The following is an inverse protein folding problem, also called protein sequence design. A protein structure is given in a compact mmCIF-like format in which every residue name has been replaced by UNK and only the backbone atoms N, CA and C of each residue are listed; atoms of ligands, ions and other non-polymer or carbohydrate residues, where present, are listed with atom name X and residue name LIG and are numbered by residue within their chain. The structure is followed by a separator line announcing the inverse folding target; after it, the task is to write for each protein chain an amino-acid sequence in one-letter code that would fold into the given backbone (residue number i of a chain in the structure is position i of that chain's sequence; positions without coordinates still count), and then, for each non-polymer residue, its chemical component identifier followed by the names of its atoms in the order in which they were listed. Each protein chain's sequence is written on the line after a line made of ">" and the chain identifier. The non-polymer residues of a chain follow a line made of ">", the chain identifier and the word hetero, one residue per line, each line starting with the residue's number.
data_IF_346266605435
#
_entry.id   IF_346266605435
#
_cell.length_a   1.000
_cell.length_b   1.000
_cell.length_c   1.000
_cell.angle_alpha   90.00
_cell.angle_beta   90.00
_cell.angle_gamma   90.00
#
_symmetry.space_group_name_H-M   'P 1'
#
loop_
_entity.id
_entity.type
_entity.pdbx_description
1 polymer ?
#
# COMPACT_ATOMS: atom_id res chain seq x y z
N UNK A 1 29.33 12.77 -38.00
CA UNK A 1 30.62 12.91 -36.92
C UNK A 1 29.74 13.51 -35.77
N UNK A 2 29.51 12.66 -35.05
CA UNK A 2 28.89 13.13 -33.76
C UNK A 2 28.91 14.67 -33.15
N UNK A 3 27.29 14.87 -33.19
CA UNK A 3 27.44 16.37 -31.90
C UNK A 3 26.48 15.70 -31.21
N UNK A 4 26.86 15.96 -29.85
CA UNK A 4 25.46 15.85 -28.66
C UNK A 4 25.81 15.43 -27.39
N UNK A 5 26.65 15.93 -27.18
CA UNK A 5 26.80 15.78 -25.14
C UNK A 5 25.91 16.87 -24.65
N UNK A 6 24.85 16.84 -23.81
CA UNK A 6 24.20 17.45 -23.27
C UNK A 6 23.76 16.94 -22.65
N UNK A 7 24.82 17.25 -21.36
CA UNK A 7 24.79 17.12 -19.85
C UNK A 7 24.08 17.99 -19.23
N UNK A 8 22.72 17.88 -18.44
CA UNK A 8 22.05 19.09 -17.79
C UNK A 8 21.08 19.93 -18.05
N UNK A 9 20.15 19.96 -17.79
CA UNK A 9 19.08 20.87 -17.10
C UNK A 9 17.57 20.02 -17.34
N UNK A 10 16.35 20.31 -16.69
CA UNK A 10 16.08 20.50 -15.25
C UNK A 10 15.02 20.02 -14.91
N UNK A 11 15.24 18.71 -13.37
CA UNK A 11 13.84 19.18 -12.91
C UNK A 11 12.91 20.25 -12.56
N UNK A 12 11.69 20.90 -14.33
CA UNK A 12 11.11 21.95 -13.57
C UNK A 12 10.29 21.56 -12.82
N UNK A 13 10.67 21.74 -11.36
CA UNK A 13 9.99 21.92 -10.22
C UNK A 13 9.22 23.78 -10.40
N UNK A 14 8.37 23.87 -11.32
CA UNK A 14 7.58 24.99 -11.35
C UNK A 14 6.52 24.96 -10.04
N UNK A 15 6.97 24.80 -9.01
CA UNK A 15 6.23 25.10 -7.89
C UNK A 15 5.51 26.62 -8.44
N UNK A 16 4.39 26.55 -8.93
CA UNK A 16 3.25 26.98 -8.63
C UNK A 16 3.08 27.68 -7.69
N UNK A 17 3.18 28.83 -7.10
CA UNK A 17 2.38 29.33 -5.88
C UNK A 17 1.16 28.80 -5.31
N UNK A 18 0.35 28.81 -6.12
CA UNK A 18 -1.06 28.12 -5.90
C UNK A 18 -1.00 26.76 -6.59
N UNK A 19 -1.85 25.82 -5.41
CA UNK A 19 -2.53 24.70 -6.02
C UNK A 19 -1.66 23.71 -6.34
N UNK A 20 -0.01 23.00 -5.90
CA UNK A 20 0.59 22.13 -6.55
C UNK A 20 0.10 20.97 -6.93
N UNK A 21 -0.38 20.49 -8.30
CA UNK A 21 -1.27 19.14 -8.10
C UNK A 21 0.12 18.19 -8.53
N UNK A 22 -0.15 17.56 -7.39
CA UNK A 22 1.51 16.48 -7.21
C UNK A 22 0.83 15.47 -8.35
N UNK A 23 -0.13 15.24 -8.55
CA UNK A 23 -0.70 13.98 -9.54
C UNK A 23 0.63 14.56 -11.29
N UNK A 24 0.52 15.90 -11.59
CA UNK A 24 0.73 16.32 -12.65
C UNK A 24 2.69 16.04 -12.66
N UNK A 25 3.43 15.89 -11.84
CA UNK A 25 4.74 15.63 -11.38
C UNK A 25 5.22 13.95 -11.40
N UNK A 26 3.74 13.16 -11.14
CA UNK A 26 3.73 11.68 -10.88
C UNK A 26 3.42 11.76 -12.09
N UNK A 27 2.57 11.98 -12.98
CA UNK A 27 2.03 11.49 -14.24
C UNK A 27 3.62 11.93 -15.53
N UNK A 28 4.07 12.86 -15.22
CA UNK A 28 5.78 13.20 -15.36
C UNK A 28 6.82 12.25 -15.47
N UNK A 29 6.68 12.30 -14.16
CA UNK A 29 8.22 10.75 -14.08
C UNK A 29 7.45 9.69 -14.60
N UNK A 30 6.38 9.35 -14.48
CA UNK A 30 5.90 8.07 -14.54
C UNK A 30 6.26 7.13 -16.47
N UNK A 31 5.94 8.97 -17.07
CA UNK A 31 6.16 8.44 -18.60
C UNK A 31 7.82 8.74 -18.47
N UNK A 32 8.49 9.27 -18.12
CA UNK A 32 9.93 9.39 -18.05
C UNK A 32 10.30 7.76 -18.23
N UNK A 33 9.97 7.27 -16.66
CA UNK A 33 10.51 5.83 -16.40
C UNK A 33 9.86 5.04 -17.61
N UNK A 34 8.68 4.81 -17.93
CA UNK A 34 8.01 3.92 -18.68
C UNK A 34 9.04 4.04 -19.90
N UNK A 35 9.34 5.04 -20.45
CA UNK A 35 10.06 5.04 -21.50
C UNK A 35 11.48 5.01 -21.70
N UNK A 36 12.11 4.60 -20.38
CA UNK A 36 13.37 4.41 -19.98
C UNK A 36 13.89 2.63 -20.46
N UNK A 37 14.87 1.99 -20.59
CA UNK A 37 15.17 0.49 -20.24
C UNK A 37 15.55 0.69 -18.79
N UNK A 38 15.07 -0.53 -18.46
CA UNK A 38 14.63 -0.79 -17.07
C UNK A 38 16.48 -1.09 -17.11
N UNK A 39 17.57 -1.61 -17.48
CA UNK A 39 19.04 -1.40 -17.16
C UNK A 39 19.09 -0.18 -16.61
N UNK A 40 18.63 0.73 -16.75
CA UNK A 40 19.17 2.34 -16.75
C UNK A 40 18.65 2.09 -14.53
N UNK A 41 17.74 1.58 -14.20
CA UNK A 41 17.44 1.69 -13.36
C UNK A 41 18.39 0.58 -11.92
N UNK A 42 19.14 -0.12 -12.63
CA UNK A 42 20.35 -0.44 -11.69
C UNK A 42 21.61 0.45 -10.88
N UNK A 43 21.55 1.72 -11.67
CA UNK A 43 22.45 2.29 -10.68
C UNK A 43 21.95 3.06 -9.49
N UNK A 44 22.46 3.35 -8.50
CA UNK A 44 21.72 3.48 -7.08
C UNK A 44 20.71 4.55 -7.29
N UNK A 45 21.25 5.71 -7.63
CA UNK A 45 20.56 7.13 -7.54
C UNK A 45 18.81 6.88 -8.58
N UNK A 46 19.36 6.04 -9.90
CA UNK A 46 18.26 5.86 -10.07
C UNK A 46 16.84 4.86 -10.08
N UNK A 47 17.43 4.08 -9.20
CA UNK A 47 16.92 3.02 -8.51
C UNK A 47 16.42 3.70 -7.05
N UNK A 48 16.72 4.47 -6.12
CA UNK A 48 16.01 5.19 -5.31
C UNK A 48 14.97 5.90 -5.91
N UNK A 49 15.18 6.78 -7.03
CA UNK A 49 14.43 7.23 -8.05
C UNK A 49 12.64 6.84 -7.90
N UNK A 50 13.08 5.23 -8.80
CA UNK A 50 11.98 4.85 -9.18
C UNK A 50 11.36 3.80 -7.52
N UNK A 51 12.16 3.60 -6.08
CA UNK A 51 11.12 3.02 -5.60
C UNK A 51 10.99 3.93 -4.86
N UNK A 52 10.92 5.43 -4.69
CA UNK A 52 10.43 6.62 -4.33
C UNK A 52 9.04 6.59 -4.57
N UNK A 53 8.82 6.19 -6.01
CA UNK A 53 7.84 6.37 -6.66
C UNK A 53 6.82 5.21 -7.38
N UNK A 54 7.09 3.94 -6.84
CA UNK A 54 6.59 3.06 -7.89
C UNK A 54 5.25 2.51 -7.16
N UNK A 55 5.18 2.64 -5.75
CA UNK A 55 3.65 2.63 -4.97
C UNK A 55 3.03 3.47 -5.90
N UNK A 56 3.03 4.32 -7.20
CA UNK A 56 2.20 5.05 -7.98
C UNK A 56 1.98 4.52 -9.07
N UNK A 57 2.91 3.57 -9.54
CA UNK A 57 3.11 3.04 -10.53
C UNK A 57 2.28 1.79 -11.00
N UNK A 58 1.09 1.90 -11.26
CA UNK A 58 0.30 0.70 -10.79
C UNK A 58 0.02 -0.25 -12.41
N UNK A 59 0.32 0.21 -13.18
CA UNK A 59 0.26 -0.31 -15.02
C UNK A 59 1.46 -1.26 -15.87
N UNK A 60 2.25 -0.21 -15.78
CA UNK A 60 3.86 -0.60 -16.40
C UNK A 60 4.68 -1.59 -15.57
N UNK A 61 4.82 -1.30 -14.02
CA UNK A 61 5.79 -2.34 -13.13
C UNK A 61 4.97 -4.09 -13.40
N UNK A 62 3.70 -3.95 -13.71
CA UNK A 62 3.36 -5.05 -13.54
C UNK A 62 3.14 -5.96 -15.03
N UNK A 63 4.12 -5.38 -15.84
CA UNK A 63 4.97 -5.89 -17.06
C UNK A 63 6.51 -6.83 -17.26
N UNK A 64 6.26 -7.55 -17.64
CA UNK A 64 7.85 -8.12 -17.67
C UNK A 64 8.56 -6.94 -18.89
N UNK A 65 9.92 -6.23 -18.27
CA UNK A 65 11.01 -6.48 -18.14
C UNK A 65 11.06 -6.51 -16.55
N UNK A 66 9.95 -5.26 -16.08
CA UNK A 66 10.05 -4.58 -14.59
C UNK A 66 9.88 -5.63 -13.48
N UNK A 67 8.90 -6.28 -13.58
CA UNK A 67 8.48 -7.62 -12.38
C UNK A 67 9.74 -8.37 -12.33
N UNK A 68 10.51 -8.23 -12.95
CA UNK A 68 11.87 -9.36 -12.62
C UNK A 68 12.80 -9.00 -12.59
N UNK A 69 13.23 -7.52 -13.03
CA UNK A 69 14.05 -6.49 -12.43
C UNK A 69 14.15 -6.41 -11.15
N UNK A 70 12.88 -5.98 -10.45
CA UNK A 70 11.94 -5.68 -8.96
C UNK A 70 12.68 -6.93 -8.67
N UNK A 71 12.47 -8.34 -8.71
CA UNK A 71 12.48 -9.53 -8.07
C UNK A 71 13.75 -9.72 -7.57
N UNK A 72 14.69 -9.66 -8.90
CA UNK A 72 15.80 -9.72 -9.00
C UNK A 72 16.72 -9.19 -7.78
N UNK A 73 16.42 -7.81 -7.35
CA UNK A 73 17.03 -7.11 -6.30
C UNK A 73 16.19 -7.13 -4.96
N UNK A 74 15.96 -7.66 -4.45
CA UNK A 74 15.19 -8.04 -3.21
C UNK A 74 16.33 -8.62 -2.40
N UNK A 75 17.18 -9.69 -3.30
CA UNK A 75 18.68 -10.26 -2.38
C UNK A 75 19.73 -9.46 -2.33
N UNK A 76 20.07 -8.20 -3.26
CA UNK A 76 21.22 -8.48 -3.87
C UNK A 76 21.57 -6.41 -3.14
N UNK A 77 20.27 -6.20 -3.17
CA UNK A 77 21.10 -4.33 -2.83
C UNK A 77 21.02 -3.50 -1.60
N UNK A 78 20.45 -4.32 -0.26
CA UNK A 78 20.15 -3.94 0.89
C UNK A 78 21.44 -3.79 1.72
N UNK A 79 22.67 -4.00 1.48
CA UNK A 79 23.90 -2.95 2.09
C UNK A 79 23.77 -1.96 3.42
N UNK A 80 22.83 -1.03 3.01
CA UNK A 80 22.67 -0.09 3.75
C UNK A 80 21.35 0.46 4.22
N UNK A 81 20.04 -0.42 4.51
CA UNK A 81 18.53 0.01 3.66
C UNK A 81 18.33 0.27 5.36
N UNK A 82 17.26 1.01 6.00
CA UNK A 82 16.78 1.27 7.42
C UNK A 82 15.64 0.06 7.18
N UNK A 83 15.83 -0.88 8.17
CA UNK A 83 14.49 -2.07 8.19
C UNK A 83 13.39 -1.24 7.63
N UNK A 84 12.96 0.07 8.11
CA UNK A 84 11.62 0.44 7.55
C UNK A 84 11.72 1.07 5.92
N UNK A 85 13.08 1.16 5.58
CA UNK A 85 13.09 0.97 3.86
C UNK A 85 12.37 -0.43 3.06
N UNK A 86 13.31 -1.53 4.08
CA UNK A 86 12.88 -2.65 3.57
C UNK A 86 11.92 -3.46 3.45
N UNK A 87 10.90 -3.26 4.72
CA UNK A 87 9.50 -2.85 5.19
C UNK A 87 8.54 -3.10 4.06
N UNK A 88 8.73 -1.17 4.17
CA UNK A 88 7.96 -0.71 2.56
C UNK A 88 8.17 -0.96 1.20
N UNK A 89 9.71 -1.45 0.92
CA UNK A 89 9.88 -2.67 -0.01
C UNK A 89 9.27 -3.50 -0.76
N UNK A 90 8.87 -4.16 0.69
CA UNK A 90 8.09 -5.68 0.53
C UNK A 90 7.04 -5.37 0.66
N UNK A 91 6.63 -3.99 0.93
CA UNK A 91 4.45 -3.89 1.08
C UNK A 91 4.70 -3.50 -0.25
N UNK A 92 5.32 -2.91 -1.25
CA UNK A 92 4.96 -2.38 -2.41
C UNK A 92 4.92 -2.93 -3.21
N UNK A 93 5.37 -4.26 -3.26
CA UNK A 93 5.51 -5.26 -4.10
C UNK A 93 4.04 -5.90 -4.07
N UNK A 94 3.26 -5.95 -3.00
CA UNK A 94 1.92 -6.36 -2.93
C UNK A 94 1.17 -5.16 -3.63
N UNK A 95 1.38 -3.83 -3.25
CA UNK A 95 0.29 -2.49 -3.71
C UNK A 95 0.34 -2.34 -5.10
N UNK A 96 1.61 -2.95 -5.77
CA UNK A 96 1.12 -3.14 -7.31
C UNK A 96 0.36 -3.79 -8.23
N UNK A 97 -0.38 -4.81 -7.22
CA UNK A 97 -1.19 -6.32 -7.67
C UNK A 97 -2.72 -5.51 -6.96
N UNK A 98 -2.19 -5.22 -5.61
CA UNK A 98 -3.88 -5.29 -5.20
C UNK A 98 -4.92 -4.31 -5.42
N UNK A 99 -4.41 -3.23 -6.07
CA UNK A 99 -5.50 -2.18 -6.29
C UNK A 99 -6.25 -2.36 -7.37
N UNK A 100 -5.57 -3.68 -8.07
CA UNK A 100 -5.70 -3.80 -9.98
C UNK A 100 -6.69 -5.11 -9.59
N UNK A 101 -6.62 -6.17 -8.35
CA UNK A 101 -7.14 -7.08 -7.93
C UNK A 101 -8.70 -6.39 -7.39
N UNK A 102 -8.39 -5.16 -6.49
CA UNK A 102 -9.73 -5.08 -5.73
C UNK A 102 -10.80 -4.49 -6.92
N UNK A 103 -10.14 -3.39 -8.10
CA UNK A 103 -10.71 -2.91 -9.12
C UNK A 103 -11.38 -3.87 -9.86
N UNK A 104 -10.93 -5.13 -10.14
CA UNK A 104 -11.50 -6.34 -11.46
C UNK A 104 -12.55 -7.35 -10.10
N UNK A 105 -12.34 -7.51 -8.61
CA UNK A 105 -13.61 -7.74 -8.21
C UNK A 105 -14.52 -6.97 -7.96
N UNK A 106 -14.20 -5.78 -7.96
CA UNK A 106 -15.22 -4.62 -7.26
C UNK A 106 -16.13 -4.37 -9.21
N UNK A 107 -15.45 -4.63 -10.17
CA UNK A 107 -16.32 -4.67 -11.45
C UNK A 107 -17.71 -5.57 -11.80
N UNK A 108 -16.62 -6.76 -11.22
CA UNK A 108 -17.66 -7.99 -11.33
C UNK A 108 -18.99 -7.92 -10.63
N UNK A 109 -18.34 -7.86 -9.16
CA UNK A 109 -19.62 -7.72 -8.34
C UNK A 109 -20.85 -6.26 -8.73
N UNK A 110 -20.42 -5.72 -9.50
CA UNK A 110 -21.16 -4.39 -9.49
C UNK A 110 -21.90 -5.14 -11.44
N UNK A 111 -21.41 -5.96 -11.65
CA UNK A 111 -21.49 -6.47 -13.34
C UNK A 111 -22.49 -7.87 -13.43
N UNK A 112 -23.31 -8.17 -14.36
CA UNK A 112 -24.54 -9.45 -14.51
C UNK A 112 -23.02 -10.35 -15.18
N UNK A 113 -22.81 -11.49 -13.78
CA UNK A 113 -22.78 -12.56 -13.98
C UNK A 113 -21.10 -13.31 -14.83
N UNK A 114 -20.16 -13.35 -13.87
CA UNK A 114 -19.37 -14.20 -13.66
C UNK A 114 -18.47 -15.22 -12.63
N UNK A 115 -19.43 -15.76 -12.05
CA UNK A 115 -19.25 -16.98 -10.82
C UNK A 115 -17.63 -17.56 -10.91
N UNK A 116 -17.47 -18.36 -12.07
CA UNK A 116 -16.15 -18.60 -12.21
C UNK A 116 -15.08 -18.02 -11.98
N UNK A 117 -14.86 -16.87 -12.81
CA UNK A 117 -13.95 -15.57 -12.72
C UNK A 117 -14.00 -14.91 -11.37
N UNK A 118 -14.85 -14.45 -10.77
CA UNK A 118 -15.22 -14.37 -8.97
C UNK A 118 -14.56 -15.34 -8.52
N UNK A 119 -14.49 -16.28 -8.87
CA UNK A 119 -13.70 -17.71 -7.48
C UNK A 119 -12.83 -16.89 -7.49
N UNK A 120 -11.90 -17.54 -9.17
CA UNK A 120 -10.36 -17.08 -8.94
C UNK A 120 -9.93 -15.58 -8.19
N UNK A 121 -10.52 -15.03 -8.36
CA UNK A 121 -9.86 -13.30 -8.06
C UNK A 121 -10.34 -13.19 -6.59
N UNK A 122 -10.92 -14.35 -5.92
CA UNK A 122 -10.92 -14.74 -4.59
C UNK A 122 -9.78 -15.17 -4.17
N UNK A 123 -9.86 -16.35 -4.40
CA UNK A 123 -8.84 -17.19 -4.38
C UNK A 123 -7.77 -16.28 -4.11
N UNK A 124 -7.45 -15.56 -5.33
CA UNK A 124 -5.95 -14.91 -5.18
C UNK A 124 -6.22 -13.73 -4.00
N UNK A 125 -7.12 -13.15 -3.82
CA UNK A 125 -7.34 -12.30 -2.86
C UNK A 125 -7.31 -12.71 -1.34
N UNK A 126 -7.42 -13.92 -0.95
CA UNK A 126 -7.47 -14.52 -0.07
C UNK A 126 -6.06 -15.33 0.68
N UNK A 127 -5.11 -15.55 -1.03
CA UNK A 127 -3.80 -15.99 -0.88
C UNK A 127 -2.81 -14.94 -0.57
N UNK A 128 -3.02 -13.34 -1.48
CA UNK A 128 -2.16 -12.10 -0.97
C UNK A 128 -2.48 -11.76 0.71
N UNK A 129 -3.99 -11.68 0.74
CA UNK A 129 -4.17 -11.44 2.43
C UNK A 129 -3.62 -12.42 3.44
N UNK A 130 -3.58 -13.36 3.13
CA UNK A 130 -2.74 -14.26 4.08
C UNK A 130 -1.41 -14.20 4.18
N UNK A 131 -0.54 -13.83 3.09
CA UNK A 131 0.83 -13.40 2.41
C UNK A 131 0.94 -12.09 3.37
N UNK A 132 0.32 -11.08 3.38
CA UNK A 132 0.22 -9.67 3.71
C UNK A 132 0.12 -9.79 5.40
N UNK A 133 -0.82 -10.62 5.66
CA UNK A 133 -1.14 -10.86 7.52
C UNK A 133 -0.12 -11.52 7.97
N UNK A 134 0.43 -12.52 7.30
CA UNK A 134 1.32 -13.66 7.77
C UNK A 134 2.85 -12.76 7.89
N UNK A 135 3.24 -12.06 6.99
CA UNK A 135 4.22 -11.19 6.64
C UNK A 135 3.95 -9.33 8.24
N UNK A 136 3.39 -9.24 7.98
CA UNK A 136 2.73 -8.14 8.59
C UNK A 136 3.10 -8.52 10.60
N UNK A 137 2.38 -10.10 10.53
CA UNK A 137 2.75 -10.33 12.14
C UNK A 137 3.84 -10.97 12.58
N UNK A 138 4.70 -11.12 11.54
CA UNK A 138 5.90 -11.71 11.65
C UNK A 138 7.05 -10.01 11.71
N UNK A 139 7.11 -9.50 11.32
CA UNK A 139 8.14 -8.22 10.43
C UNK A 139 7.70 -6.81 11.04
N UNK A 140 6.40 -6.45 11.19
CA UNK A 140 5.82 -4.90 10.92
C UNK A 140 5.48 -5.36 12.22
N UNK A 141 4.66 -6.31 13.37
CA UNK A 141 4.35 -5.97 14.83
C UNK A 141 5.70 -6.02 15.72
N UNK A 142 6.66 -6.62 15.43
CA UNK A 142 7.88 -6.78 15.99
C UNK A 142 8.47 -5.38 16.06
N UNK A 143 8.71 -4.99 14.83
CA UNK A 143 8.92 -3.17 15.21
C UNK A 143 8.27 -2.44 15.38
N UNK A 144 7.02 -2.39 16.15
CA UNK A 144 6.37 -1.83 16.52
C UNK A 144 6.83 -1.97 18.60
N UNK A 145 7.06 -1.06 19.01
CA UNK A 145 7.04 -1.29 20.16
C UNK A 145 5.88 -1.05 21.00
N UNK A 146 5.75 -2.48 21.73
CA UNK A 146 4.49 -2.90 22.05
C UNK A 146 4.85 -2.77 23.79
N UNK A 147 4.74 -1.31 24.51
CA UNK A 147 4.91 -1.28 25.68
C UNK A 147 3.43 -1.81 26.67
N UNK A 148 3.43 -3.19 27.14
CA UNK A 148 2.50 -3.35 28.34
C UNK A 148 2.51 -2.04 29.10
N UNK A 149 1.23 -1.82 29.64
CA UNK A 149 0.83 -0.48 29.87
C UNK A 149 0.63 -0.99 31.64
N UNK A 150 2.01 -0.94 32.50
CA UNK A 150 2.20 -1.17 33.44
C UNK A 150 2.57 -0.13 34.59
N UNK A 151 0.90 0.32 34.97
CA UNK A 151 0.99 1.33 36.24
C UNK A 151 0.26 2.83 35.69
N UNK A 152 -0.32 3.00 36.76
CA UNK A 152 -1.11 4.31 36.80
C UNK A 152 0.13 5.67 37.35
N UNK A 153 0.20 6.60 36.42
CA UNK A 153 0.09 8.03 37.20
C UNK A 153 0.87 8.81 36.05
N UNK A 154 0.79 8.83 35.21
CA UNK A 154 1.33 10.36 34.63
C UNK A 154 0.42 11.10 32.86
N UNK A 155 0.01 11.71 33.14
CA UNK A 155 -0.41 12.66 32.28
C UNK A 155 0.58 13.19 31.26
N UNK A 156 0.32 12.52 29.99
CA UNK A 156 0.54 13.25 28.73
C UNK A 156 1.84 12.45 28.62
N UNK A 157 2.18 11.15 27.90
CA UNK A 157 2.62 10.12 27.31
C UNK A 157 1.99 9.71 25.90
N UNK A 158 2.07 9.71 24.76
CA UNK A 158 1.59 8.93 23.86
C UNK A 158 1.53 7.73 23.72
N UNK A 159 0.51 6.61 23.58
CA UNK A 159 0.99 5.13 23.65
C UNK A 159 1.17 4.60 22.21
N UNK A 160 2.35 3.98 22.72
CA UNK A 160 3.24 3.06 21.72
C UNK A 160 3.66 3.91 20.67
N UNK A 161 4.78 4.28 20.89
CA UNK A 161 5.99 5.22 19.81
C UNK A 161 6.19 4.01 18.77
N UNK A 162 6.08 4.38 17.55
CA UNK A 162 6.72 3.72 16.47
C UNK A 162 7.69 4.78 15.95
N UNK A 163 9.09 3.27 16.30
CA UNK A 163 10.30 3.83 16.28
C UNK A 163 10.74 4.82 15.40
N UNK A 164 9.96 5.58 14.13
CA UNK A 164 9.79 6.19 13.00
C UNK A 164 8.50 6.45 11.79
N UNK A 165 8.44 7.49 11.75
CA UNK A 165 7.06 8.21 10.36
C UNK A 165 6.63 6.87 9.62
N UNK A 166 8.09 6.23 8.97
CA UNK A 166 7.67 5.10 8.40
C UNK A 166 6.86 4.01 8.55
N UNK A 167 7.56 3.61 9.97
CA UNK A 167 6.99 2.50 10.23
C UNK A 167 5.28 2.94 10.72
N UNK A 168 4.83 3.86 11.26
CA UNK A 168 3.29 4.86 11.19
C UNK A 168 2.82 4.90 9.97
N UNK A 169 3.04 4.62 8.90
CA UNK A 169 2.72 4.72 7.34
C UNK A 169 2.52 3.60 6.73
N UNK A 170 3.57 2.82 7.60
CA UNK A 170 3.24 1.06 6.89
C UNK A 170 2.00 0.31 7.54
N UNK A 171 2.52 0.49 8.94
CA UNK A 171 1.00 -0.04 9.72
C UNK A 171 -0.04 0.44 9.28
N UNK A 172 -0.38 2.01 9.38
CA UNK A 172 -1.36 2.58 8.16
C UNK A 172 -2.15 1.90 7.45
N UNK A 173 -0.97 1.74 6.08
CA UNK A 173 -1.60 1.32 4.79
C UNK A 173 -1.38 -0.24 4.81
N UNK A 174 -1.04 -1.25 5.79
CA UNK A 174 -1.26 -2.36 5.74
C UNK A 174 -2.48 -2.64 6.05
N UNK A 175 -2.54 -2.51 7.58
CA UNK A 175 -4.13 -2.18 8.27
C UNK A 175 -5.30 -2.03 7.28
N UNK A 176 -5.03 -0.81 6.98
CA UNK A 176 -6.22 -0.43 5.46
C UNK A 176 -6.78 -1.30 4.12
N UNK A 177 -5.47 -2.09 3.75
CA UNK A 177 -4.95 -2.30 2.61
C UNK A 177 -6.00 -3.99 3.27
N UNK A 178 -5.43 -4.54 4.65
CA UNK A 178 -6.36 -5.73 4.76
C UNK A 178 -7.66 -5.65 4.89
N UNK A 179 -8.42 -4.55 5.46
CA UNK A 179 -9.62 -4.00 5.73
C UNK A 179 -9.92 -4.22 4.20
N UNK A 180 -9.48 -3.56 3.08
CA UNK A 180 -10.26 -3.45 1.82
C UNK A 180 -9.98 -4.61 1.35
N UNK A 181 -9.22 -5.64 1.47
CA UNK A 181 -8.88 -7.46 0.88
C UNK A 181 -9.98 -7.72 1.68
N UNK A 182 -10.57 -7.87 3.00
CA UNK A 182 -11.34 -8.81 3.86
C UNK A 182 -12.90 -8.31 3.70
N UNK A 183 -13.23 -7.07 3.05
CA UNK A 183 -14.09 -6.75 2.80
C UNK A 183 -14.73 -7.14 1.56
N UNK A 184 -13.74 -7.16 0.26
CA UNK A 184 -14.05 -7.85 -1.29
C UNK A 184 -14.00 -9.02 -0.94
N UNK A 185 -13.40 -9.92 -0.01
CA UNK A 185 -13.53 -11.47 -0.03
C UNK A 185 -15.13 -11.56 0.72
N UNK A 186 -15.13 -11.25 1.48
CA UNK A 186 -16.46 -11.45 2.56
C UNK A 186 -17.60 -10.91 1.49
N UNK A 187 -17.99 -10.10 0.90
CA UNK A 187 -19.03 -9.39 -0.43
C UNK A 187 -18.96 -10.69 -1.15
N UNK A 188 -17.88 -11.25 -1.78
CA UNK A 188 -17.43 -11.93 -2.83
C UNK A 188 -18.08 -13.32 -2.23
N UNK A 189 -17.57 -13.46 -1.11
CA UNK A 189 -18.20 -15.41 -0.85
C UNK A 189 -19.64 -15.49 -0.42
N UNK A 190 -19.85 -14.09 -0.09
CA UNK A 190 -21.56 -14.62 0.40
C UNK A 190 -22.65 -14.29 -0.72
N UNK A 191 -22.20 -14.26 -2.07
CA UNK A 191 -22.75 -14.29 -3.58
C UNK A 191 -21.94 -15.37 -3.95
N UNK A 192 -20.83 -16.36 -3.87
CA UNK A 192 -20.23 -16.95 -4.08
C UNK A 192 -21.06 -18.48 -3.28
N UNK A 193 -21.61 -18.61 -1.93
CA UNK A 193 -21.51 -19.46 -0.72
C UNK A 193 -23.34 -19.52 -1.19
N UNK A 194 -23.48 -20.92 -1.38
CA UNK A 194 -24.21 -21.28 -0.33
C UNK A 194 -24.38 -21.60 1.39
N UNK A 195 -24.94 -21.90 2.23
CA UNK A 195 -24.52 -21.48 3.30
C UNK A 195 -23.60 -23.15 4.01
N UNK A 196 -22.10 -22.51 4.38
CA UNK A 196 -21.24 -23.32 4.98
C UNK A 196 -19.84 -23.19 5.61
N UNK A 197 -19.25 -22.21 4.79
CA UNK A 197 -17.76 -21.77 5.62
C UNK A 197 -17.45 -20.58 5.37
N UNK A 198 -18.44 -19.39 6.37
CA UNK A 198 -18.15 -18.48 5.94
C UNK A 198 -17.20 -17.93 8.10
N UNK A 199 -16.18 -17.26 7.87
CA UNK A 199 -15.90 -16.53 9.06
C UNK A 199 -17.38 -16.31 10.01
N UNK A 200 -17.49 -16.23 11.04
CA UNK A 200 -18.43 -15.68 12.31
C UNK A 200 -18.44 -14.45 11.98
N UNK A 201 -19.85 -13.84 11.42
CA UNK A 201 -19.39 -11.88 11.87
C UNK A 201 -19.00 -11.41 13.28
N UNK A 202 -19.15 -12.33 13.72
CA UNK A 202 -18.85 -11.86 15.17
C UNK A 202 -17.13 -11.74 15.14
N UNK A 203 -16.50 -12.53 14.74
CA UNK A 203 -14.73 -12.67 14.29
C UNK A 203 -14.50 -11.51 13.76
N UNK A 204 -15.17 -11.33 12.83
CA UNK A 204 -14.99 -10.51 11.36
C UNK A 204 -14.88 -8.81 11.47
N UNK A 205 -15.76 -8.62 12.48
CA UNK A 205 -16.42 -7.21 13.33
C UNK A 205 -15.24 -6.98 14.44
N UNK A 206 -14.68 -7.67 14.96
CA UNK A 206 -13.59 -7.73 16.05
C UNK A 206 -12.15 -7.87 15.38
N UNK A 207 -12.16 -8.03 13.86
CA UNK A 207 -10.94 -8.01 13.46
C UNK A 207 -10.53 -6.52 12.96
N UNK A 208 -11.98 -5.96 12.10
CA UNK A 208 -12.03 -4.78 11.48
C UNK A 208 -11.71 -3.58 12.71
N UNK A 209 -12.25 -4.01 14.00
CA UNK A 209 -12.10 -2.92 14.68
C UNK A 209 -10.78 -2.53 15.32
N UNK A 210 -10.04 -3.86 15.47
CA UNK A 210 -8.67 -3.89 15.87
C UNK A 210 -7.57 -2.79 14.99
N UNK A 211 -8.23 -3.55 13.53
CA UNK A 211 -7.26 -3.32 12.74
C UNK A 211 -7.79 -1.48 12.51
N UNK A 212 -8.81 -0.74 12.65
CA UNK A 212 -9.15 0.55 12.45
C UNK A 212 -8.44 1.31 14.12
N UNK A 213 -8.99 0.43 14.84
CA UNK A 213 -7.83 1.09 15.64
C UNK A 213 -6.42 1.00 15.72
N UNK A 214 -5.83 0.64 14.86
CA UNK A 214 -4.50 0.47 14.39
C UNK A 214 -4.18 1.68 13.70
N UNK A 215 -5.17 1.75 12.44
CA UNK A 215 -4.88 2.82 11.41
C UNK A 215 -5.27 4.43 12.12
N UNK A 216 -6.26 4.22 12.90
CA UNK A 216 -6.19 5.68 13.87
C UNK A 216 -4.81 5.78 14.49
N UNK A 217 -4.12 4.95 15.61
CA UNK A 217 -3.21 5.63 16.19
C UNK A 217 -1.90 5.81 15.11
N UNK A 218 -1.78 5.14 14.43
CA UNK A 218 -0.72 5.14 13.19
C UNK A 218 -0.63 6.24 12.45
N UNK A 219 -2.13 7.09 11.94
CA UNK A 219 -2.19 8.41 11.53
C UNK A 219 -1.86 9.41 12.62
N UNK A 220 -2.36 9.23 13.71
CA UNK A 220 -2.29 10.25 14.95
C UNK A 220 -0.72 10.53 14.77
N UNK A 221 0.30 9.69 15.37
CA UNK A 221 1.23 9.47 15.19
C UNK A 221 1.83 10.09 14.23
N UNK A 222 1.78 9.85 12.97
CA UNK A 222 2.63 10.48 11.28
C UNK A 222 1.92 12.00 11.21
N UNK A 223 0.80 12.15 11.98
CA UNK A 223 0.17 13.33 12.13
C UNK A 223 0.72 14.32 12.82
N UNK A 224 1.72 13.78 14.11
CA UNK A 224 2.40 14.62 15.42
C UNK A 224 3.61 14.38 15.11
N UNK A 225 4.34 13.92 13.90
CA UNK A 225 5.67 13.71 13.43
C UNK A 225 5.59 15.14 12.15
N UNK A 226 4.70 14.54 11.00
CA UNK A 226 4.36 15.50 10.17
C UNK A 226 3.16 15.29 9.49
N UNK A 227 2.28 16.77 9.77
CA UNK A 227 0.82 17.02 8.97
C UNK A 227 1.13 17.23 7.62
N UNK A 228 2.33 17.09 6.50
CA UNK A 228 2.72 16.57 5.17
C UNK A 228 2.60 15.23 5.35
N UNK A 229 3.29 14.68 5.66
CA UNK A 229 3.07 13.29 5.44
C UNK A 229 1.63 12.76 5.45
N UNK A 230 1.21 12.79 6.98
CA UNK A 230 -0.56 12.54 7.22
C UNK A 230 -1.37 12.89 6.02
N UNK A 231 -1.31 14.08 5.44
CA UNK A 231 -2.10 13.91 4.35
C UNK A 231 -2.12 12.88 3.07
N UNK A 232 -1.42 12.82 2.46
CA UNK A 232 -1.79 10.94 2.03
C UNK A 232 -2.64 9.89 1.90
N UNK A 233 -2.15 9.77 3.45
CA UNK A 233 -2.69 8.77 4.53
C UNK A 233 -4.50 9.23 4.75
N UNK A 234 -4.68 10.51 5.24
CA UNK A 234 -5.81 10.82 4.92
C UNK A 234 -6.60 10.42 4.00
N UNK A 235 -5.76 10.76 2.93
CA UNK A 235 -6.79 10.69 1.74
C UNK A 235 -6.97 9.21 1.11
N UNK A 236 -5.47 8.77 1.39
CA UNK A 236 -5.85 6.76 0.88
C UNK A 236 -7.10 6.05 1.85
N UNK A 237 -7.35 6.60 3.05
CA UNK A 237 -8.31 6.45 4.35
C UNK A 237 -9.39 6.59 3.79
N UNK A 238 -9.65 7.92 3.19
CA UNK A 238 -11.31 8.17 2.60
C UNK A 238 -11.45 7.67 1.58
N UNK A 239 -10.54 7.29 0.94
CA UNK A 239 -11.10 6.62 -0.48
C UNK A 239 -11.37 5.19 -0.34
N UNK A 240 -10.93 4.30 0.73
CA UNK A 240 -11.19 3.12 1.12
C UNK A 240 -12.66 3.23 1.57
N UNK A 241 -13.16 3.87 2.58
CA UNK A 241 -14.14 4.66 3.12
C UNK A 241 -15.06 4.80 1.74
N UNK A 242 -14.95 5.02 0.75
CA UNK A 242 -15.76 5.62 -0.47
C UNK A 242 -15.72 4.09 -1.50
N UNK A 243 -14.75 2.82 -1.47
CA UNK A 243 -15.20 1.95 -1.68
C UNK A 243 -16.19 0.61 -0.85
N UNK A 244 -16.46 0.92 0.50
CA UNK A 244 -17.14 0.42 0.88
C UNK A 244 -18.83 0.63 0.00
N UNK A 245 -18.94 -0.69 -0.57
CA UNK A 245 -20.09 -0.97 -1.06
C UNK A 245 -20.98 -1.20 -0.14
N UNK A 246 -22.23 -0.44 0.16
CA UNK A 246 -22.71 -0.71 0.91
C UNK A 246 -23.85 -1.60 0.27
N UNK A 247 -23.76 -2.68 1.59
CA UNK A 247 -25.12 -3.60 1.41
C UNK A 247 -26.64 -3.49 1.31
N UNK A 248 -26.41 -2.35 1.27
CA UNK A 248 -28.39 -1.62 1.52
C UNK A 248 -28.54 -0.93 0.40
N UNK A 249 -28.50 -1.05 -1.44
CA UNK A 249 -28.83 -0.06 -2.09
C UNK A 249 -29.42 -0.74 -2.95
N UNK A 250 -30.80 -0.90 -2.42
CA UNK A 250 -32.16 -1.51 -2.99
C UNK A 250 -32.10 -2.71 -3.87
#
# INVERSE_FOLDING_TARGET
>A
MIPGVAFSRRLSLLTNADNGRWNQLSHGTKALIQNCDVRRFRQPFERAMLESQRAFFSCFLAQSPWREFLRETGEAALTSESRASLLRSKLCDWLVDVPVLLEEISSILRGRNHGMRLERLVQQATLIHGQIEGWYLAEVVPAVPYIQDGDNSAPLHPPAEYSQPLIGVLDCVVSSTLIALENVIMISTSQLSQPGGSLSPTDYTAIIAKRRHAINNALEYVRGYSAVAAKPLEFGLQQLQLLRVDPEGV
#
